data_IF_910193684791
#
_entry.id   IF_910193684791
#
_cell.length_a   1.000
_cell.length_b   1.000
_cell.length_c   1.000
_cell.angle_alpha   90.00
_cell.angle_beta   90.00
_cell.angle_gamma   90.00
#
_symmetry.space_group_name_H-M   'P 1'
#
loop_
_entity.id
_entity.type
_entity.pdbx_description
1 polymer ?
#
# COMPACT_ATOMS: atom_id res chain seq x y z
N UNK A 1 -48.35 25.94 49.63
CA UNK A 1 -47.14 26.68 49.05
C UNK A 1 -46.53 26.17 48.11
N UNK A 2 -46.95 26.74 46.45
CA UNK A 2 -46.42 27.37 45.47
C UNK A 2 -45.62 26.50 45.30
N UNK A 3 -45.41 26.19 43.41
CA UNK A 3 -44.31 25.43 42.86
C UNK A 3 -43.10 25.85 42.53
N UNK A 4 -42.41 25.17 41.75
CA UNK A 4 -41.54 24.79 40.52
C UNK A 4 -41.27 23.97 39.78
N UNK A 5 -41.56 23.15 38.81
CA UNK A 5 -41.69 22.98 37.33
C UNK A 5 -39.76 23.21 36.82
N UNK A 6 -39.89 22.09 35.92
CA UNK A 6 -39.12 22.25 35.01
C UNK A 6 -38.25 20.65 34.67
N UNK A 7 -39.10 20.08 33.83
CA UNK A 7 -38.76 19.58 32.46
C UNK A 7 -37.40 19.49 31.88
N UNK A 8 -37.26 17.98 31.63
CA UNK A 8 -35.83 17.69 30.09
C UNK A 8 -36.92 16.79 29.71
N UNK A 9 -36.72 16.94 28.62
CA UNK A 9 -37.68 16.18 27.18
C UNK A 9 -36.77 15.52 26.84
N UNK A 10 -37.58 14.04 25.87
CA UNK A 10 -36.44 13.09 25.02
C UNK A 10 -35.95 13.32 24.19
N UNK A 11 -35.07 12.69 24.03
CA UNK A 11 -33.80 12.53 22.46
C UNK A 11 -33.68 10.96 22.78
N UNK A 12 -34.31 9.84 21.57
CA UNK A 12 -34.03 8.97 21.42
C UNK A 12 -32.95 8.96 20.18
N UNK A 13 -31.64 7.96 20.06
CA UNK A 13 -31.26 8.05 18.81
C UNK A 13 -30.71 6.53 19.10
N UNK A 14 -31.84 5.73 18.48
CA UNK A 14 -31.67 3.86 18.12
C UNK A 14 -30.31 3.91 17.12
N UNK A 15 -29.32 3.04 17.99
CA UNK A 15 -28.04 2.99 16.63
C UNK A 15 -28.82 1.54 16.69
N UNK A 16 -29.03 1.72 15.01
CA UNK A 16 -29.78 0.19 14.46
C UNK A 16 -28.23 0.25 13.84
N UNK A 17 -27.45 -0.92 14.79
CA UNK A 17 -26.45 -1.70 14.22
C UNK A 17 -27.13 -2.45 13.16
N UNK A 18 -26.76 -1.39 11.82
CA UNK A 18 -27.36 -2.61 10.28
C UNK A 18 -25.82 -3.54 10.27
N UNK A 19 -25.95 -5.05 11.24
CA UNK A 19 -24.75 -6.00 11.11
C UNK A 19 -24.96 -6.08 9.53
N UNK A 20 -23.82 -5.86 8.71
CA UNK A 20 -23.98 -6.60 7.47
C UNK A 20 -23.56 -7.70 7.91
N UNK A 21 -24.99 -8.64 7.39
CA UNK A 21 -24.61 -10.10 7.23
C UNK A 21 -23.73 -10.51 5.97
N UNK A 22 -22.63 -10.69 6.43
CA UNK A 22 -21.16 -11.40 5.39
C UNK A 22 -21.91 -12.42 4.94
N UNK A 23 -22.26 -12.78 3.41
CA UNK A 23 -22.71 -13.50 2.83
C UNK A 23 -21.36 -14.99 2.63
N UNK A 24 -21.87 -16.10 3.14
CA UNK A 24 -20.60 -17.31 3.62
C UNK A 24 -19.67 -17.14 2.25
N UNK A 25 -18.63 -17.19 1.76
CA UNK A 25 -17.80 -17.19 0.81
C UNK A 25 -18.05 -18.68 0.72
N UNK A 26 -18.37 -19.12 -0.81
CA UNK A 26 -17.94 -20.47 -0.65
C UNK A 26 -16.28 -21.21 -0.26
N UNK A 27 -16.32 -22.31 0.54
CA UNK A 27 -15.41 -23.19 0.35
C UNK A 27 -15.18 -23.73 -0.94
N UNK A 28 -14.41 -23.71 -1.93
CA UNK A 28 -14.13 -24.51 -2.93
C UNK A 28 -12.26 -24.37 -2.47
N UNK A 29 -12.10 -26.19 -2.89
CA UNK A 29 -10.72 -26.53 -1.97
C UNK A 29 -9.68 -25.40 -3.01
N UNK A 30 -8.17 -25.66 -2.33
CA UNK A 30 -7.14 -25.49 -2.85
C UNK A 30 -6.83 -24.16 -3.98
N UNK A 31 -7.38 -23.36 -3.59
CA UNK A 31 -7.48 -22.27 -4.72
C UNK A 31 -6.52 -22.21 -5.58
N UNK A 32 -6.31 -22.59 -6.85
CA UNK A 32 -5.98 -22.30 -7.87
C UNK A 32 -5.57 -20.81 -8.13
N UNK A 33 -4.07 -20.36 -8.18
CA UNK A 33 -4.19 -18.94 -8.61
C UNK A 33 -4.82 -18.33 -9.76
N UNK A 34 -5.86 -18.11 -9.77
CA UNK A 34 -6.23 -17.54 -10.70
C UNK A 34 -6.29 -16.13 -11.10
N UNK A 35 -6.49 -15.41 -12.11
CA UNK A 35 -6.65 -14.41 -12.59
C UNK A 35 -7.99 -13.83 -11.94
N UNK A 36 -8.09 -13.25 -10.51
CA UNK A 36 -9.17 -12.58 -9.62
C UNK A 36 -9.46 -11.32 -9.92
N UNK A 37 -10.27 -10.66 -10.86
CA UNK A 37 -11.04 -9.24 -10.99
C UNK A 37 -11.42 -8.72 -9.81
N UNK A 38 -10.81 -7.60 -9.43
CA UNK A 38 -11.91 -6.91 -8.01
C UNK A 38 -12.84 -5.45 -9.01
N UNK A 39 -12.71 -5.50 -9.88
CA UNK A 39 -13.66 -4.41 -10.58
C UNK A 39 -15.11 -4.80 -10.60
N UNK A 40 -15.45 -3.78 -9.96
CA UNK A 40 -17.08 -4.16 -9.12
C UNK A 40 -16.98 -5.14 -8.38
N UNK A 41 -16.46 -5.96 -7.54
CA UNK A 41 -16.64 -6.65 -6.30
C UNK A 41 -17.58 -6.61 -5.55
N UNK A 42 -18.64 -7.58 -5.31
CA UNK A 42 -19.78 -7.32 -4.61
C UNK A 42 -20.84 -6.58 -4.99
N UNK A 43 -21.00 -6.19 -6.00
CA UNK A 43 -21.59 -4.72 -6.29
C UNK A 43 -21.08 -3.54 -5.77
N UNK A 44 -20.37 -3.32 -5.48
CA UNK A 44 -19.58 -2.04 -4.84
C UNK A 44 -19.38 -1.16 -6.08
N UNK A 45 -19.84 0.05 -6.31
CA UNK A 45 -18.85 0.78 -7.42
C UNK A 45 -17.98 1.72 -7.33
N UNK A 46 -17.99 1.91 -6.12
CA UNK A 46 -16.63 1.99 -5.69
C UNK A 46 -15.22 1.26 -5.94
N UNK A 47 -15.55 0.04 -6.30
CA UNK A 47 -14.26 -0.91 -7.21
C UNK A 47 -14.48 -0.29 -8.43
N UNK A 48 -15.17 0.41 -8.83
CA UNK A 48 -15.43 0.10 -10.49
C UNK A 48 -13.80 0.83 -11.16
N UNK A 49 -13.54 0.30 -11.95
CA UNK A 49 -12.45 0.28 -12.42
C UNK A 49 -11.18 -0.07 -11.80
N UNK A 50 -11.20 -0.72 -10.85
CA UNK A 50 -10.09 -1.56 -9.59
C UNK A 50 -8.96 -1.39 -10.59
N UNK A 51 -9.58 -2.95 -11.29
CA UNK A 51 -8.37 -3.77 -12.43
C UNK A 51 -7.72 -2.57 -13.41
N UNK A 52 -8.21 -1.39 -13.38
CA UNK A 52 -7.47 -0.24 -14.57
C UNK A 52 -5.92 0.23 -14.16
N UNK A 53 -5.87 -0.41 -12.70
CA UNK A 53 -4.28 0.30 -11.75
C UNK A 53 -3.04 -0.99 -12.46
N UNK A 54 -3.37 -2.13 -11.94
CA UNK A 54 -2.32 -3.43 -12.03
C UNK A 54 -2.93 -3.96 -13.48
N UNK A 55 -3.98 -4.24 -13.30
CA UNK A 55 -4.92 -5.60 -14.07
C UNK A 55 -5.53 -6.88 -12.80
N UNK A 56 -6.13 -7.12 -14.13
CA UNK A 56 -6.31 -8.51 -12.79
C UNK A 56 -6.34 -10.00 -12.78
N UNK A 57 -4.92 -9.80 -13.53
CA UNK A 57 -4.00 -10.82 -13.19
C UNK A 57 -2.84 -10.55 -12.18
N UNK A 58 -2.98 -9.04 -11.77
CA UNK A 58 -1.75 -8.65 -11.62
C UNK A 58 -1.56 -7.85 -10.33
N UNK A 59 -2.89 -8.45 -9.16
CA UNK A 59 -3.16 -7.82 -7.94
C UNK A 59 -2.21 -6.92 -7.07
N UNK A 60 -1.25 -8.10 -6.85
CA UNK A 60 -0.10 -7.70 -5.89
C UNK A 60 1.49 -7.15 -7.28
N UNK A 61 1.32 -6.40 -8.38
CA UNK A 61 2.21 -6.08 -8.79
C UNK A 61 3.18 -6.83 -9.28
N UNK A 62 2.84 -8.43 -9.15
CA UNK A 62 4.23 -9.34 -9.34
C UNK A 62 4.47 -9.60 -10.72
N UNK A 63 4.04 -8.80 -11.80
CA UNK A 63 4.29 -8.63 -12.86
C UNK A 63 5.53 -7.28 -13.09
N UNK A 64 5.60 -6.40 -12.36
CA UNK A 64 6.47 -5.50 -12.78
C UNK A 64 8.27 -6.33 -13.31
N UNK A 65 8.76 -5.94 -14.14
CA UNK A 65 10.10 -6.59 -14.62
C UNK A 65 10.70 -5.36 -14.89
N UNK A 66 12.07 -5.83 -15.29
CA UNK A 66 13.15 -5.15 -15.09
C UNK A 66 13.04 -4.47 -16.53
N UNK A 67 12.41 -5.34 -17.52
CA UNK A 67 11.89 -4.44 -19.09
C UNK A 67 10.99 -3.52 -18.90
N UNK A 68 10.20 -2.92 -18.06
CA UNK A 68 9.03 -2.07 -17.55
C UNK A 68 10.05 -0.60 -16.95
N UNK A 69 11.51 -1.03 -17.00
CA UNK A 69 12.07 -0.19 -15.95
C UNK A 69 13.08 0.70 -16.90
N UNK A 70 12.63 1.90 -16.91
CA UNK A 70 13.46 3.25 -17.59
C UNK A 70 14.34 3.76 -16.42
N UNK A 71 15.84 3.88 -16.69
CA UNK A 71 16.57 4.60 -15.34
C UNK A 71 16.92 5.78 -16.29
N UNK A 72 16.43 6.85 -14.89
CA UNK A 72 17.06 8.00 -15.39
C UNK A 72 18.29 8.11 -14.86
N UNK A 73 19.21 8.85 -15.56
CA UNK A 73 20.46 9.04 -15.12
C UNK A 73 21.01 10.72 -14.69
N UNK A 74 19.96 11.40 -14.78
CA UNK A 74 20.00 12.76 -15.02
C UNK A 74 21.30 13.33 -13.56
N UNK A 75 20.82 12.76 -12.38
CA UNK A 75 21.58 12.99 -11.22
C UNK A 75 22.42 11.61 -10.33
N UNK A 76 23.10 11.70 -10.09
CA UNK A 76 23.66 10.50 -9.56
C UNK A 76 23.14 10.32 -7.87
N UNK A 77 22.36 9.46 -7.43
CA UNK A 77 21.80 9.10 -6.20
C UNK A 77 22.60 8.21 -5.49
N UNK A 78 23.42 8.82 -4.48
CA UNK A 78 24.26 7.93 -3.63
C UNK A 78 23.88 7.49 -2.37
N UNK A 79 23.41 5.80 -1.76
CA UNK A 79 23.31 5.99 -0.24
C UNK A 79 24.44 6.85 0.68
N UNK A 80 23.74 6.93 1.41
CA UNK A 80 24.43 7.78 3.10
C UNK A 80 23.85 7.01 4.12
N UNK A 81 24.86 6.73 5.15
CA UNK A 81 24.80 6.23 6.66
C UNK A 81 23.57 7.40 6.98
N UNK A 82 22.29 6.70 7.63
CA UNK A 82 21.32 7.06 8.42
C UNK A 82 21.42 6.50 9.65
N UNK A 83 20.87 7.35 10.96
CA UNK A 83 20.48 6.65 12.36
C UNK A 83 19.32 6.12 11.50
N UNK A 84 19.19 4.62 12.34
CA UNK A 84 18.04 3.51 11.14
C UNK A 84 16.77 3.65 12.33
N UNK A 85 16.44 4.70 13.31
CA UNK A 85 15.27 5.16 13.81
C UNK A 85 14.94 6.00 12.91
N UNK A 86 15.43 7.21 12.99
CA UNK A 86 15.29 8.20 11.79
C UNK A 86 14.13 7.42 10.34
N UNK A 87 15.04 6.72 10.08
CA UNK A 87 14.65 5.91 8.52
C UNK A 87 13.17 5.17 9.27
N UNK A 88 13.06 4.60 10.50
CA UNK A 88 11.88 3.68 11.11
C UNK A 88 11.02 5.10 11.26
N UNK A 89 11.02 5.80 12.00
CA UNK A 89 9.87 7.04 11.74
C UNK A 89 9.42 7.96 10.71
N UNK A 90 10.05 7.41 9.59
CA UNK A 90 9.81 7.97 8.02
C UNK A 90 8.65 6.94 8.10
N UNK A 91 9.33 5.65 8.24
CA UNK A 91 8.60 4.68 7.46
C UNK A 91 7.19 4.55 8.39
N UNK A 92 7.10 4.75 9.62
CA UNK A 92 5.84 5.02 10.24
C UNK A 92 5.08 5.47 9.50
N UNK A 93 5.40 7.03 9.51
CA UNK A 93 4.74 7.69 9.00
C UNK A 93 3.54 7.55 7.86
N UNK A 94 4.90 7.07 6.75
CA UNK A 94 4.22 6.35 5.07
C UNK A 94 3.10 5.47 5.76
N UNK A 95 3.21 3.97 6.83
CA UNK A 95 1.84 3.68 7.48
C UNK A 95 1.11 4.15 7.99
N UNK A 96 1.38 5.14 8.31
CA UNK A 96 -0.04 5.77 9.20
C UNK A 96 -0.55 6.27 7.98
N UNK A 97 0.21 6.98 7.07
CA UNK A 97 -0.52 7.45 5.83
C UNK A 97 -1.57 6.64 5.13
N UNK A 98 -0.92 5.61 5.04
CA UNK A 98 -1.60 4.14 4.05
C UNK A 98 -3.03 4.34 4.82
N UNK A 99 -2.57 4.07 6.28
CA UNK A 99 -4.33 3.75 7.27
C UNK A 99 -5.35 4.86 7.05
N UNK A 100 -4.66 6.53 6.69
CA UNK A 100 -4.98 7.60 6.71
C UNK A 100 -6.03 7.88 5.45
N UNK A 101 -5.37 7.66 4.66
CA UNK A 101 -5.90 7.50 3.24
C UNK A 101 -7.23 6.52 2.85
N UNK A 102 -6.71 5.24 3.03
CA UNK A 102 -8.13 4.17 2.82
C UNK A 102 -9.17 4.42 4.64
N UNK A 103 -8.82 5.33 5.21
CA UNK A 103 -10.06 5.09 6.42
C UNK A 103 -10.71 6.22 6.09
N UNK A 104 -9.95 7.56 5.82
CA UNK A 104 -11.09 8.72 5.38
C UNK A 104 -11.44 8.60 4.01
N UNK A 105 -10.65 8.13 2.56
CA UNK A 105 -11.20 8.42 1.48
C UNK A 105 -12.48 7.05 1.20
N UNK A 106 -12.52 5.88 1.97
CA UNK A 106 -12.91 4.58 1.35
C UNK A 106 -14.34 4.39 2.40
N UNK A 107 -15.47 4.44 2.15
CA UNK A 107 -16.46 4.16 3.17
C UNK A 107 -16.83 2.67 3.28
N UNK A 108 -16.63 2.17 2.78
CA UNK A 108 -16.83 0.48 2.71
C UNK A 108 -16.07 -0.68 3.00
N UNK A 109 -16.05 -1.26 4.44
CA UNK A 109 -14.86 -2.37 4.87
C UNK A 109 -14.11 -3.03 3.80
N UNK A 110 -14.97 -3.73 2.82
CA UNK A 110 -14.76 -4.42 1.66
C UNK A 110 -13.86 -4.32 1.05
N UNK A 111 -13.99 -2.56 0.68
CA UNK A 111 -13.13 -1.94 -0.62
C UNK A 111 -11.98 -1.50 0.42
N UNK A 112 -11.97 -0.79 1.56
CA UNK A 112 -10.31 -0.85 2.16
C UNK A 112 -9.91 -2.09 2.36
N UNK A 113 -10.22 -2.97 2.67
CA UNK A 113 -9.99 -4.35 3.00
C UNK A 113 -9.10 -4.66 1.84
N UNK A 114 -9.47 -4.79 0.62
CA UNK A 114 -9.15 -5.07 -1.32
C UNK A 114 -8.44 -4.11 -1.55
N UNK A 115 -7.81 -3.14 -0.84
CA UNK A 115 -7.21 -1.84 -1.45
C UNK A 115 -6.25 -1.59 -0.31
N UNK A 116 -6.05 -1.94 0.92
CA UNK A 116 -5.04 -2.15 1.56
C UNK A 116 -4.45 -3.51 1.41
N UNK A 117 -4.92 -4.63 1.03
CA UNK A 117 -4.16 -5.64 1.16
C UNK A 117 -3.36 -5.49 -0.37
N UNK A 118 -3.71 -5.08 -1.31
CA UNK A 118 -3.15 -4.78 -2.57
C UNK A 118 -1.61 -3.80 -2.35
N UNK A 119 -2.24 -2.59 -1.81
CA UNK A 119 -0.81 -2.10 -1.04
C UNK A 119 0.13 -3.09 -0.35
N UNK A 120 -0.08 -3.89 0.76
CA UNK A 120 0.17 -4.44 1.66
C UNK A 120 1.06 -5.60 0.13
N UNK A 121 0.56 -5.77 -0.27
CA UNK A 121 1.02 -7.34 -1.31
C UNK A 121 1.96 -6.89 -2.18
N UNK A 122 1.79 -5.23 -2.62
CA UNK A 122 2.82 -4.44 -3.29
C UNK A 122 4.21 -4.73 -3.26
N UNK A 123 4.28 -4.51 -1.89
CA UNK A 123 5.76 -4.34 -1.41
C UNK A 123 6.97 -5.68 -1.15
N UNK A 124 5.89 -6.43 -1.63
CA UNK A 124 6.24 -7.90 -1.83
C UNK A 124 7.64 -7.68 -2.91
N UNK A 125 7.28 -7.22 -3.39
CA UNK A 125 8.62 -7.25 -5.20
C UNK A 125 9.91 -6.52 -4.76
N UNK A 126 9.57 -5.03 -3.74
CA UNK A 126 10.49 -4.52 -3.61
C UNK A 126 11.49 -5.54 -2.57
N UNK A 127 10.91 -6.54 -1.98
CA UNK A 127 11.47 -7.10 -0.61
C UNK A 127 12.62 -8.46 -1.13
N UNK A 128 12.03 -8.83 -3.05
CA UNK A 128 12.73 -9.63 -3.70
C UNK A 128 13.86 -9.00 -4.46
N UNK A 129 14.26 -7.08 -4.67
CA UNK A 129 14.69 -6.33 -5.26
C UNK A 129 16.06 -6.52 -4.22
N UNK A 130 15.61 -5.86 -2.87
CA UNK A 130 16.97 -5.92 -1.52
C UNK A 130 17.44 -6.96 -1.49
N UNK A 131 17.25 -8.20 -1.95
CA UNK A 131 17.68 -9.79 -2.36
C UNK A 131 18.52 -10.14 -3.45
N UNK A 132 18.56 -9.56 -4.49
CA UNK A 132 18.61 -9.83 -6.21
C UNK A 132 18.06 -11.12 -6.19
N UNK A 133 16.98 -11.43 -6.44
CA UNK A 133 15.82 -12.40 -6.87
C UNK A 133 14.93 -12.45 -7.40
N UNK A 134 14.72 -10.82 -8.12
CA UNK A 134 13.74 -10.30 -8.68
C UNK A 134 14.54 -10.02 -9.93
N UNK A 135 15.74 -9.77 -10.12
CA UNK A 135 16.64 -9.57 -11.40
C UNK A 135 16.36 -8.48 -11.81
N UNK A 136 16.04 -7.44 -11.10
CA UNK A 136 15.77 -5.94 -11.15
C UNK A 136 16.85 -5.13 -10.55
N UNK A 137 16.83 -3.96 -10.73
CA UNK A 137 18.11 -3.21 -9.82
C UNK A 137 17.12 -2.88 -8.88
N UNK A 138 17.74 -2.48 -7.25
CA UNK A 138 17.26 -1.77 -6.62
C UNK A 138 17.03 -0.37 -6.35
N UNK A 139 15.53 0.21 -6.60
CA UNK A 139 15.39 1.63 -6.48
C UNK A 139 14.09 1.92 -6.46
N UNK A 140 13.64 2.84 -6.81
CA UNK A 140 12.03 3.55 -6.97
C UNK A 140 12.38 4.68 -7.97
N UNK A 141 10.94 4.60 -8.17
CA UNK A 141 10.26 5.78 -9.62
C UNK A 141 10.24 7.13 -8.91
N UNK A 142 10.91 8.16 -9.22
CA UNK A 142 11.12 9.47 -9.18
C UNK A 142 9.86 10.29 -9.47
N UNK A 143 9.46 10.08 -10.82
CA UNK A 143 8.19 10.56 -11.24
C UNK A 143 6.69 9.99 -10.25
N UNK A 144 6.72 9.01 -9.76
CA UNK A 144 5.67 8.78 -8.43
C UNK A 144 5.89 9.28 -7.15
N UNK A 145 6.99 9.07 -6.77
CA UNK A 145 7.11 10.08 -5.73
C UNK A 145 7.65 11.34 -5.77
N UNK A 146 7.47 12.05 -6.52
CA UNK A 146 7.45 13.28 -6.47
C UNK A 146 6.19 13.66 -6.53
N UNK A 147 5.15 13.04 -6.16
CA UNK A 147 3.61 13.57 -5.72
C UNK A 147 3.45 13.48 -4.48
N UNK A 148 4.68 13.14 -3.10
CA UNK A 148 4.39 13.11 -2.15
C UNK A 148 3.82 14.08 -1.14
N UNK A 149 4.51 15.34 -1.85
CA UNK A 149 4.09 17.02 -1.41
C UNK A 149 2.49 16.97 -1.42
N UNK A 150 1.72 16.22 -2.43
CA UNK A 150 0.23 16.55 -2.85
C UNK A 150 -1.22 15.87 -2.44
N UNK A 151 -0.31 15.05 -1.48
CA UNK A 151 -1.13 14.38 -0.34
C UNK A 151 -2.22 15.10 0.36
N UNK A 152 -2.30 16.62 0.24
CA UNK A 152 -2.44 17.03 0.91
C UNK A 152 -3.04 18.62 0.29
N UNK A 153 -4.28 19.27 0.91
CA UNK A 153 -4.44 20.56 0.05
C UNK A 153 -4.06 21.79 0.46
N UNK A 154 -4.43 22.61 0.39
CA UNK A 154 -3.85 24.09 1.54
C UNK A 154 -4.34 23.90 2.62
N UNK A 155 -5.59 23.43 2.55
CA UNK A 155 -6.49 23.34 4.53
C UNK A 155 -5.96 22.19 4.94
N UNK A 156 -4.91 20.91 4.42
CA UNK A 156 -4.60 20.32 5.48
C UNK A 156 -5.58 19.04 5.20
N UNK A 157 -6.55 19.02 4.34
CA UNK A 157 -7.29 17.76 4.04
C UNK A 157 -6.69 17.43 3.02
N UNK A 158 -7.10 15.31 2.67
CA UNK A 158 -5.99 14.77 1.83
C UNK A 158 -6.85 15.07 0.48
N UNK A 159 -5.63 15.50 -0.39
CA UNK A 159 -6.17 15.55 -1.31
C UNK A 159 -6.93 14.57 -2.22
N UNK A 160 -7.81 15.37 -3.43
CA UNK A 160 -8.88 13.72 -4.11
C UNK A 160 -8.65 14.09 -5.30
N UNK A 161 -7.23 14.70 -5.86
CA UNK A 161 -7.04 15.10 -7.11
C UNK A 161 -6.10 13.71 -7.96
N UNK A 162 -6.71 13.39 -9.28
CA UNK A 162 -6.08 12.21 -10.27
C UNK A 162 -4.97 12.93 -10.16
N UNK A 163 -3.38 12.67 -9.79
CA UNK A 163 -2.57 12.85 -10.46
C UNK A 163 -1.44 12.25 -11.80
N UNK A 164 -2.68 11.93 -12.35
CA UNK A 164 -2.29 11.61 -14.00
C UNK A 164 -1.51 10.54 -14.39
N UNK A 165 -1.26 9.17 -13.21
CA UNK A 165 -0.72 8.41 -13.21
C UNK A 165 -1.77 6.86 -12.69
N UNK A 166 -0.65 5.54 -13.25
CA UNK A 166 -1.48 4.26 -13.33
C UNK A 166 -0.75 3.17 -12.88
N UNK A 167 -0.83 2.41 -12.61
CA UNK A 167 0.45 1.18 -12.32
C UNK A 167 1.15 0.41 -13.10
N UNK A 168 1.00 1.04 -14.60
CA UNK A 168 1.11 1.22 -15.73
C UNK A 168 2.41 2.14 -15.84
N UNK A 169 2.28 2.87 -14.86
CA UNK A 169 3.89 4.18 -14.86
C UNK A 169 4.84 3.93 -14.32
N UNK A 170 4.40 2.75 -13.23
CA UNK A 170 5.41 2.52 -12.37
C UNK A 170 6.56 2.28 -13.60
N UNK A 171 8.18 2.47 -12.93
CA UNK A 171 9.44 2.53 -13.53
C UNK A 171 9.86 3.36 -14.54
N UNK A 172 8.78 4.08 -14.90
CA UNK A 172 9.30 4.83 -16.20
C UNK A 172 10.40 6.22 -16.00
N UNK A 173 10.61 6.56 -14.93
CA UNK A 173 11.28 7.50 -14.32
C UNK A 173 12.57 6.64 -13.08
N UNK A 174 13.12 5.82 -13.89
CA UNK A 174 13.85 4.71 -11.89
C UNK A 174 15.06 5.22 -11.97
N UNK A 175 14.91 5.49 -10.42
CA UNK A 175 16.41 5.93 -9.50
C UNK A 175 16.92 4.64 -8.91
N UNK A 176 18.32 4.05 -9.11
CA UNK A 176 19.04 3.09 -8.72
C UNK A 176 20.23 4.07 -7.89
N UNK A 177 19.78 3.70 -6.66
CA UNK A 177 20.78 4.87 -5.72
C UNK A 177 22.35 3.66 -5.77
N UNK A 178 23.47 4.36 -6.14
CA UNK A 178 24.69 3.95 -5.74
C UNK A 178 25.50 3.73 -4.46
N UNK A 179 26.62 3.32 -4.31
CA UNK A 179 27.63 3.38 -3.17
C UNK A 179 26.55 2.06 -2.00
N UNK A 180 25.94 1.73 -2.36
CA UNK A 180 25.54 0.26 -1.86
C UNK A 180 26.70 -0.74 -1.19
N UNK A 181 26.53 -1.19 0.02
CA UNK A 181 27.56 -2.27 -0.04
C UNK A 181 27.46 -3.76 -0.18
N UNK A 182 26.82 -3.98 -1.53
CA UNK A 182 26.46 -4.96 -1.84
C UNK A 182 27.98 -6.12 -2.63
N UNK A 183 28.24 -6.98 -2.52
CA UNK A 183 29.05 -7.87 -2.61
C UNK A 183 28.44 -9.02 -3.21
N UNK A 184 29.16 -9.43 -4.44
CA UNK A 184 28.09 -10.30 -5.39
C UNK A 184 28.58 -11.98 -4.55
N UNK A 185 29.82 -12.16 -3.91
CA UNK A 185 30.76 -13.12 -3.04
C UNK A 185 29.75 -13.36 -2.14
N UNK A 186 29.59 -12.70 -1.35
CA UNK A 186 29.02 -12.85 0.44
C UNK A 186 27.56 -12.15 0.45
N UNK A 187 26.88 -11.51 -0.05
CA UNK A 187 25.84 -10.72 -0.12
C UNK A 187 24.43 -11.30 0.22
N UNK A 188 24.70 -12.70 -1.14
CA UNK A 188 23.56 -13.44 -1.35
C UNK A 188 23.20 -14.82 0.10
N UNK A 189 24.25 -14.73 0.95
CA UNK A 189 24.02 -15.66 2.34
C UNK A 189 23.92 -14.57 3.47
N UNK A 190 24.51 -12.99 3.33
CA UNK A 190 24.16 -12.79 4.16
C UNK A 190 23.07 -11.93 4.33
N UNK A 191 22.62 -11.31 3.23
CA UNK A 191 21.34 -10.73 3.07
C UNK A 191 19.86 -11.64 3.65
N UNK A 192 20.01 -13.21 2.91
CA UNK A 192 19.46 -13.98 3.18
C UNK A 192 19.19 -14.54 4.41
N UNK A 193 20.13 -14.53 5.49
CA UNK A 193 20.25 -14.55 7.07
C UNK A 193 19.47 -13.72 7.79
N UNK A 194 19.75 -11.95 7.25
CA UNK A 194 18.90 -10.79 7.81
C UNK A 194 17.24 -10.82 7.06
N UNK A 195 16.72 -11.59 6.60
CA UNK A 195 15.63 -11.95 5.63
C UNK A 195 15.06 -12.95 6.43
N UNK A 196 15.79 -13.96 6.91
CA UNK A 196 15.53 -15.41 7.36
C UNK A 196 14.95 -14.85 9.18
N UNK A 197 16.00 -14.17 9.66
CA UNK A 197 15.90 -14.07 10.80
C UNK A 197 14.40 -12.92 10.78
N UNK A 198 14.81 -11.63 10.05
CA UNK A 198 13.54 -10.60 9.96
C UNK A 198 11.88 -11.32 9.82
N UNK A 199 11.85 -12.31 9.02
CA UNK A 199 10.54 -13.24 8.81
C UNK A 199 10.63 -13.85 10.09
N UNK A 200 11.43 -14.54 10.52
CA UNK A 200 11.13 -15.15 12.20
C UNK A 200 10.82 -14.52 13.14
N UNK A 201 10.96 -12.93 13.08
CA UNK A 201 10.82 -12.02 13.98
C UNK A 201 9.16 -11.58 14.11
N UNK A 202 8.65 -12.03 13.03
CA UNK A 202 7.19 -11.42 12.74
C UNK A 202 6.40 -12.34 13.09
N UNK A 203 5.85 -11.74 14.61
CA UNK A 203 4.85 -12.93 15.57
C UNK A 203 3.43 -13.08 14.50
N UNK A 204 3.22 -14.22 14.34
CA UNK A 204 1.62 -14.44 13.90
C UNK A 204 0.71 -13.95 15.11
N UNK A 205 -0.28 -13.24 14.74
CA UNK A 205 -1.50 -13.25 15.67
C UNK A 205 -2.43 -13.63 14.64
#
# INVERSE_FOLDING_TARGET
MFAKLATVLVVALSALSTGVSAKPVPTTGLAARGSYSFDNYGGYSSLSGFDNFYGSDNYDNSHFSESSIKVVKEKEVVCHTERIEIIQQRLLVLQEMAKRIITEQICEVETQTIVFEQFHSSMHGFSRDLRRYSGRSVGYDSGITSHFSNFYGSDGSLSTDDWGFSGSSLGSSYVVPSGNNWDNSRSYGSVGSAYSAARSAVTKF
#
